data_IF_327420466023
#
_entry.id   IF_327420466023
#
_cell.length_a   1.000
_cell.length_b   1.000
_cell.length_c   1.000
_cell.angle_alpha   90.00
_cell.angle_beta   90.00
_cell.angle_gamma   90.00
#
_symmetry.space_group_name_H-M   'P 1'
#
loop_
_entity.id
_entity.type
_entity.pdbx_description
1 polymer ?
2 non-polymer ?
3 non-polymer ?
4 water ?
#
# COMPACT_ATOMS: atom_id res chain seq x y z
N UNK A 1 -0.09 -2.61 -18.61
CA UNK A 1 -0.62 -2.67 -17.22
C UNK A 1 0.12 -1.67 -16.33
N UNK A 2 -0.64 -0.82 -15.65
CA UNK A 2 -0.04 0.18 -14.79
C UNK A 2 0.85 -0.42 -13.69
N UNK A 3 0.39 -1.49 -13.04
CA UNK A 3 1.20 -2.08 -11.98
C UNK A 3 2.40 -2.87 -12.49
N UNK A 4 2.22 -3.63 -13.57
CA UNK A 4 3.35 -4.37 -14.12
C UNK A 4 4.41 -3.34 -14.55
N UNK A 5 3.95 -2.20 -15.07
CA UNK A 5 4.86 -1.14 -15.50
C UNK A 5 5.64 -0.56 -14.33
N UNK A 6 4.96 -0.35 -13.21
CA UNK A 6 5.64 0.20 -12.04
C UNK A 6 6.63 -0.83 -11.49
N UNK A 7 6.25 -2.10 -11.52
CA UNK A 7 7.13 -3.17 -11.04
C UNK A 7 8.40 -3.21 -11.88
N UNK A 8 8.24 -3.04 -13.19
CA UNK A 8 9.38 -3.07 -14.11
C UNK A 8 10.09 -1.73 -14.26
N UNK A 9 9.70 -0.76 -13.44
CA UNK A 9 10.30 0.57 -13.46
C UNK A 9 10.16 1.27 -14.81
N UNK A 10 9.03 1.05 -15.47
CA UNK A 10 8.75 1.66 -16.77
C UNK A 10 7.82 2.84 -16.52
N UNK A 11 7.27 2.88 -15.31
CA UNK A 11 6.35 3.93 -14.91
C UNK A 11 6.66 4.28 -13.46
N UNK A 12 6.63 5.56 -13.14
CA UNK A 12 6.93 6.03 -11.80
C UNK A 12 5.95 5.53 -10.74
N UNK A 13 6.51 5.14 -9.60
CA UNK A 13 5.73 4.66 -8.48
C UNK A 13 6.61 4.65 -7.24
N UNK A 14 6.05 4.98 -6.09
CA UNK A 14 6.82 5.00 -4.85
C UNK A 14 6.59 3.74 -4.02
N UNK A 15 7.59 2.86 -4.00
CA UNK A 15 7.51 1.61 -3.24
C UNK A 15 7.71 1.83 -1.74
N UNK A 16 6.88 1.18 -0.93
CA UNK A 16 7.03 1.26 0.52
C UNK A 16 7.34 -0.14 1.04
N UNK A 17 7.18 -1.13 0.16
CA UNK A 17 7.48 -2.52 0.49
C UNK A 17 7.74 -3.31 -0.78
N UNK A 18 8.69 -4.23 -0.72
CA UNK A 18 8.97 -5.06 -1.88
C UNK A 18 9.79 -6.28 -1.52
N UNK A 19 9.42 -7.41 -2.10
CA UNK A 19 10.16 -8.65 -1.93
C UNK A 19 10.16 -9.31 -3.30
N UNK A 20 10.57 -10.57 -3.37
CA UNK A 20 10.63 -11.24 -4.66
C UNK A 20 9.31 -11.41 -5.41
N UNK A 21 8.20 -11.51 -4.68
CA UNK A 21 6.92 -11.72 -5.33
C UNK A 21 5.82 -10.69 -5.08
N UNK A 22 6.05 -9.77 -4.15
CA UNK A 22 5.05 -8.76 -3.83
C UNK A 22 5.63 -7.37 -3.67
N UNK A 23 4.75 -6.37 -3.67
CA UNK A 23 5.16 -4.99 -3.49
C UNK A 23 3.97 -4.17 -3.00
N UNK A 24 4.28 -3.04 -2.38
CA UNK A 24 3.26 -2.12 -1.89
C UNK A 24 3.71 -0.78 -2.44
N UNK A 25 2.80 -0.07 -3.09
CA UNK A 25 3.12 1.21 -3.71
C UNK A 25 2.12 2.28 -3.29
N UNK A 26 2.60 3.50 -3.08
CA UNK A 26 1.70 4.58 -2.71
C UNK A 26 0.75 4.85 -3.87
N UNK A 27 -0.52 5.08 -3.56
CA UNK A 27 -1.51 5.38 -4.59
C UNK A 27 -1.18 6.76 -5.13
N UNK A 28 -1.17 6.92 -6.45
CA UNK A 28 -0.85 8.21 -7.05
C UNK A 28 -1.94 9.27 -6.80
N UNK A 29 -3.19 8.84 -6.70
CA UNK A 29 -4.31 9.76 -6.46
C UNK A 29 -5.00 9.27 -5.18
N UNK A 30 -4.30 9.34 -4.04
CA UNK A 30 -4.80 8.90 -2.73
C UNK A 30 -6.13 9.44 -2.23
N UNK A 31 -6.95 8.53 -1.70
CA UNK A 31 -8.24 8.88 -1.13
C UNK A 31 -7.97 9.55 0.21
N UNK A 32 -6.94 9.08 0.90
CA UNK A 32 -6.55 9.63 2.19
C UNK A 32 -5.03 9.54 2.30
N UNK A 33 -4.48 10.28 3.25
CA UNK A 33 -3.04 10.30 3.46
C UNK A 33 -2.47 8.91 3.77
N UNK A 34 -1.53 8.46 2.94
CA UNK A 34 -0.93 7.16 3.16
C UNK A 34 -1.58 6.02 2.38
N UNK A 35 -2.60 6.34 1.59
CA UNK A 35 -3.31 5.35 0.78
C UNK A 35 -2.27 4.56 -0.01
N UNK A 36 -2.27 3.24 0.17
CA UNK A 36 -1.31 2.36 -0.48
C UNK A 36 -1.97 1.16 -1.14
N UNK A 37 -1.31 0.63 -2.16
CA UNK A 37 -1.81 -0.53 -2.88
C UNK A 37 -0.82 -1.68 -2.71
N UNK A 38 -1.31 -2.84 -2.31
CA UNK A 38 -0.45 -4.01 -2.13
C UNK A 38 -0.74 -4.91 -3.31
N UNK A 39 0.30 -5.33 -4.01
CA UNK A 39 0.11 -6.16 -5.18
C UNK A 39 1.06 -7.32 -5.35
N UNK A 40 0.59 -8.39 -6.00
CA UNK A 40 1.45 -9.55 -6.24
C UNK A 40 2.19 -9.03 -7.48
N UNK A 41 3.45 -9.39 -7.67
CA UNK A 41 4.16 -8.92 -8.85
C UNK A 41 3.62 -9.61 -10.10
N UNK A 42 3.24 -10.87 -9.96
CA UNK A 42 2.68 -11.61 -11.09
C UNK A 42 1.31 -11.02 -11.41
N UNK A 43 1.02 -10.90 -12.70
CA UNK A 43 -0.24 -10.32 -13.15
C UNK A 43 -1.45 -11.25 -13.11
N UNK A 44 -2.46 -10.85 -12.35
CA UNK A 44 -3.73 -11.57 -12.23
C UNK A 44 -4.79 -10.49 -12.43
N UNK A 45 -5.80 -10.78 -13.24
CA UNK A 45 -6.86 -9.80 -13.52
C UNK A 45 -7.55 -9.27 -12.28
N UNK A 46 -7.79 -10.16 -11.32
CA UNK A 46 -8.46 -9.80 -10.08
C UNK A 46 -8.22 -10.88 -9.03
N UNK A 47 -8.84 -10.70 -7.86
CA UNK A 47 -8.69 -11.62 -6.74
C UNK A 47 -9.07 -13.07 -7.06
N UNK A 48 -10.13 -13.24 -7.84
CA UNK A 48 -10.62 -14.57 -8.19
C UNK A 48 -9.72 -15.36 -9.14
N UNK A 49 -8.85 -14.66 -9.86
CA UNK A 49 -7.96 -15.32 -10.82
C UNK A 49 -6.62 -15.74 -10.23
N UNK A 50 -6.34 -15.31 -9.01
CA UNK A 50 -5.08 -15.65 -8.36
C UNK A 50 -5.12 -17.02 -7.70
N UNK A 51 -3.99 -17.72 -7.71
CA UNK A 51 -3.90 -19.04 -7.09
C UNK A 51 -3.91 -18.86 -5.57
N UNK A 52 -4.21 -19.94 -4.84
CA UNK A 52 -4.27 -19.88 -3.39
C UNK A 52 -2.98 -19.48 -2.69
N UNK A 53 -1.83 -19.94 -3.19
CA UNK A 53 -0.57 -19.59 -2.56
C UNK A 53 -0.30 -18.09 -2.66
N UNK A 54 -0.65 -17.50 -3.80
CA UNK A 54 -0.46 -16.06 -3.98
C UNK A 54 -1.38 -15.30 -3.02
N UNK A 55 -2.64 -15.73 -2.94
CA UNK A 55 -3.60 -15.07 -2.06
C UNK A 55 -3.21 -15.19 -0.59
N UNK A 56 -2.66 -16.34 -0.22
CA UNK A 56 -2.24 -16.56 1.16
C UNK A 56 -1.10 -15.63 1.55
N UNK A 57 -0.10 -15.53 0.68
CA UNK A 57 1.04 -14.66 0.96
C UNK A 57 0.63 -13.20 0.87
N UNK A 58 -0.29 -12.90 -0.05
CA UNK A 58 -0.78 -11.53 -0.21
C UNK A 58 -1.41 -11.06 1.10
N UNK A 59 -2.19 -11.93 1.73
CA UNK A 59 -2.84 -11.59 2.98
C UNK A 59 -1.82 -11.24 4.06
N UNK A 60 -0.71 -11.97 4.08
CA UNK A 60 0.34 -11.74 5.07
C UNK A 60 1.06 -10.42 4.81
N UNK A 61 1.29 -10.10 3.54
CA UNK A 61 1.95 -8.86 3.19
C UNK A 61 1.03 -7.69 3.54
N UNK A 62 -0.26 -7.85 3.26
CA UNK A 62 -1.23 -6.81 3.58
C UNK A 62 -1.21 -6.52 5.09
N UNK A 63 -1.11 -7.55 5.91
CA UNK A 63 -1.06 -7.32 7.36
C UNK A 63 0.16 -6.49 7.74
N UNK A 64 1.34 -6.92 7.28
CA UNK A 64 2.58 -6.21 7.59
C UNK A 64 2.54 -4.75 7.15
N UNK A 65 2.19 -4.52 5.89
CA UNK A 65 2.14 -3.17 5.36
C UNK A 65 1.10 -2.33 6.08
N UNK A 66 -0.05 -2.92 6.40
CA UNK A 66 -1.10 -2.20 7.11
C UNK A 66 -0.59 -1.76 8.48
N UNK A 67 0.07 -2.67 9.20
CA UNK A 67 0.61 -2.32 10.51
C UNK A 67 1.60 -1.17 10.35
N UNK A 68 2.43 -1.26 9.32
CA UNK A 68 3.42 -0.23 9.07
C UNK A 68 2.80 1.13 8.79
N UNK A 69 1.79 1.16 7.92
CA UNK A 69 1.13 2.41 7.60
C UNK A 69 0.41 3.00 8.80
N UNK A 70 -0.32 2.17 9.55
CA UNK A 70 -1.05 2.66 10.70
C UNK A 70 -0.11 3.35 11.68
N UNK A 71 1.05 2.75 11.89
CA UNK A 71 2.04 3.31 12.79
C UNK A 71 2.62 4.61 12.24
N UNK A 72 3.02 4.59 10.97
CA UNK A 72 3.62 5.75 10.32
C UNK A 72 2.76 7.01 10.27
N UNK A 73 1.49 6.87 9.92
CA UNK A 73 0.62 8.04 9.85
C UNK A 73 -0.28 8.16 11.07
N UNK A 74 -0.01 7.33 12.08
CA UNK A 74 -0.79 7.33 13.32
C UNK A 74 -2.29 7.29 13.05
N UNK A 75 -2.70 6.32 12.24
CA UNK A 75 -4.11 6.16 11.90
C UNK A 75 -4.87 5.47 13.03
N UNK A 76 -6.15 5.80 13.15
CA UNK A 76 -7.00 5.19 14.16
C UNK A 76 -7.66 3.96 13.55
N UNK A 77 -7.72 3.94 12.22
CA UNK A 77 -8.32 2.81 11.54
C UNK A 77 -7.80 2.66 10.12
N UNK A 78 -8.22 1.59 9.47
CA UNK A 78 -7.81 1.32 8.09
C UNK A 78 -8.94 0.59 7.38
N UNK A 79 -9.12 0.92 6.10
CA UNK A 79 -10.12 0.27 5.26
C UNK A 79 -9.31 -0.56 4.27
N UNK A 80 -9.56 -1.87 4.22
CA UNK A 80 -8.87 -2.75 3.28
C UNK A 80 -9.89 -3.22 2.26
N UNK A 81 -9.56 -3.13 0.98
CA UNK A 81 -10.52 -3.59 -0.02
C UNK A 81 -9.89 -3.93 -1.36
N UNK A 82 -10.60 -4.77 -2.11
CA UNK A 82 -10.16 -5.13 -3.44
C UNK A 82 -11.43 -5.27 -4.25
N UNK A 83 -11.38 -4.78 -5.48
CA UNK A 83 -12.54 -4.81 -6.36
C UNK A 83 -12.39 -5.79 -7.50
N UNK A 84 -13.48 -6.48 -7.82
CA UNK A 84 -13.49 -7.46 -8.90
C UNK A 84 -14.55 -7.04 -9.91
N UNK A 85 -14.10 -6.56 -11.07
CA UNK A 85 -15.04 -6.14 -12.10
C UNK A 85 -15.31 -4.65 -12.11
N UNK A 86 -15.57 -4.10 -13.29
CA UNK A 86 -15.84 -2.67 -13.39
C UNK A 86 -17.07 -2.23 -12.60
N UNK A 87 -18.09 -3.09 -12.50
CA UNK A 87 -19.29 -2.72 -11.76
C UNK A 87 -19.04 -2.65 -10.25
N UNK A 88 -17.89 -3.16 -9.82
CA UNK A 88 -17.54 -3.12 -8.40
C UNK A 88 -16.51 -2.01 -8.18
N UNK A 89 -16.23 -1.25 -9.24
CA UNK A 89 -15.29 -0.15 -9.13
C UNK A 89 -13.85 -0.44 -9.54
N UNK A 90 -13.60 -1.61 -10.11
CA UNK A 90 -12.24 -1.93 -10.54
C UNK A 90 -11.91 -1.19 -11.84
N UNK A 91 -10.74 -0.55 -11.87
CA UNK A 91 -10.29 0.18 -13.06
C UNK A 91 -8.89 -0.24 -13.48
N UNK A 92 -8.12 -0.81 -12.55
CA UNK A 92 -6.79 -1.31 -12.88
C UNK A 92 -6.91 -2.82 -12.75
N UNK A 93 -6.81 -3.52 -13.88
CA UNK A 93 -6.98 -4.96 -13.88
C UNK A 93 -5.74 -5.80 -13.62
N UNK A 94 -5.16 -5.53 -12.45
CA UNK A 94 -3.99 -6.22 -11.92
C UNK A 94 -4.35 -6.25 -10.44
N UNK A 95 -4.57 -7.44 -9.90
CA UNK A 95 -4.96 -7.61 -8.51
C UNK A 95 -4.20 -6.73 -7.53
N UNK A 96 -4.94 -5.91 -6.79
CA UNK A 96 -4.34 -5.05 -5.79
C UNK A 96 -5.31 -4.82 -4.66
N UNK A 97 -4.75 -4.70 -3.46
CA UNK A 97 -5.54 -4.46 -2.26
C UNK A 97 -5.27 -3.04 -1.80
N UNK A 98 -6.34 -2.29 -1.58
CA UNK A 98 -6.23 -0.91 -1.11
C UNK A 98 -6.12 -0.89 0.41
N UNK A 99 -5.23 -0.05 0.93
CA UNK A 99 -5.10 0.16 2.37
C UNK A 99 -5.32 1.66 2.47
N UNK A 100 -6.49 2.04 2.99
CA UNK A 100 -6.87 3.44 3.11
C UNK A 100 -6.99 3.84 4.58
N UNK A 101 -6.04 4.65 5.08
CA UNK A 101 -6.05 5.09 6.48
C UNK A 101 -7.20 6.01 6.85
N UNK A 102 -7.64 5.91 8.10
CA UNK A 102 -8.71 6.75 8.60
C UNK A 102 -8.32 7.27 9.98
N UNK A 103 -8.96 8.35 10.40
CA UNK A 103 -8.70 8.96 11.70
C UNK A 103 -10.03 9.40 12.30
N UNK A 104 -10.12 9.38 13.62
CA UNK A 104 -11.34 9.81 14.28
C UNK A 104 -11.38 11.34 14.25
N UNK A 105 -10.20 11.94 14.12
CA UNK A 105 -10.10 13.38 14.06
C UNK A 105 -9.43 13.81 12.76
N UNK A 106 -8.21 14.33 12.87
CA UNK A 106 -7.44 14.77 11.71
C UNK A 106 -6.08 14.07 11.73
N UNK A 107 -5.45 13.95 10.57
CA UNK A 107 -4.14 13.31 10.50
C UNK A 107 -3.06 14.19 11.13
N UNK A 108 -1.98 13.58 11.62
CA UNK A 108 -0.84 14.24 12.26
C UNK A 108 -0.41 15.59 11.67
N UNK A 109 0.12 16.45 12.53
CA UNK A 109 0.58 17.78 12.13
C UNK A 109 1.82 17.68 11.24
N UNK A 110 2.67 16.70 11.53
CA UNK A 110 3.89 16.50 10.76
C UNK A 110 3.60 16.54 9.26
N UNK A 111 2.37 16.18 8.90
CA UNK A 111 1.95 16.18 7.50
C UNK A 111 1.32 17.52 7.14
N UNK A 112 1.63 18.00 5.95
CA UNK A 112 1.10 19.28 5.48
C UNK A 112 -0.15 19.09 4.64
N UNK A 113 -0.51 20.13 3.89
CA UNK A 113 -1.69 20.11 3.04
C UNK A 113 -1.83 18.82 2.25
N UNK A 114 -3.05 18.31 2.20
CA UNK A 114 -3.36 17.08 1.48
C UNK A 114 -4.62 17.32 0.66
N UNK A 115 -4.58 16.95 -0.61
CA UNK A 115 -5.73 17.13 -1.50
C UNK A 115 -6.34 15.78 -1.84
N UNK A 116 -7.38 15.37 -1.09
CA UNK A 116 -8.08 14.09 -1.28
C UNK A 116 -8.45 13.77 -2.73
N UNK A 117 -8.19 12.52 -3.12
CA UNK A 117 -8.50 12.01 -4.46
C UNK A 117 -7.76 12.65 -5.63
N UNK A 118 -6.76 13.47 -5.34
CA UNK A 118 -5.99 14.11 -6.41
C UNK A 118 -4.51 13.76 -6.31
N UNK A 119 -3.75 14.13 -7.34
CA UNK A 119 -2.31 13.88 -7.34
C UNK A 119 -1.72 14.88 -6.36
N UNK A 120 -0.77 14.44 -5.54
CA UNK A 120 -0.15 15.32 -4.56
C UNK A 120 1.16 15.88 -5.09
N UNK A 121 1.76 16.79 -4.32
CA UNK A 121 3.04 17.37 -4.71
C UNK A 121 4.10 16.31 -4.43
N UNK A 122 5.22 16.38 -5.14
CA UNK A 122 6.31 15.42 -4.97
C UNK A 122 6.67 15.16 -3.51
N UNK A 123 6.70 16.22 -2.72
CA UNK A 123 7.04 16.13 -1.30
C UNK A 123 6.21 15.10 -0.53
N UNK A 124 4.93 14.99 -0.87
CA UNK A 124 4.04 14.04 -0.21
C UNK A 124 4.53 12.60 -0.37
N UNK A 125 4.82 12.21 -1.61
CA UNK A 125 5.27 10.86 -1.90
C UNK A 125 6.61 10.53 -1.26
N UNK A 126 7.53 11.49 -1.28
CA UNK A 126 8.84 11.26 -0.70
C UNK A 126 8.76 11.06 0.81
N UNK A 127 8.01 11.91 1.49
CA UNK A 127 7.87 11.81 2.94
C UNK A 127 7.12 10.56 3.37
N UNK A 128 5.97 10.31 2.76
CA UNK A 128 5.18 9.13 3.12
C UNK A 128 5.95 7.84 2.91
N UNK A 129 6.67 7.76 1.80
CA UNK A 129 7.46 6.58 1.50
C UNK A 129 8.50 6.34 2.59
N UNK A 130 9.23 7.40 2.94
CA UNK A 130 10.27 7.30 3.96
C UNK A 130 9.75 6.93 5.35
N UNK A 131 8.67 7.55 5.80
CA UNK A 131 8.15 7.23 7.13
C UNK A 131 7.52 5.84 7.18
N UNK A 132 6.83 5.44 6.11
CA UNK A 132 6.22 4.12 6.08
C UNK A 132 7.30 3.04 6.06
N UNK A 133 8.35 3.25 5.27
CA UNK A 133 9.44 2.28 5.20
C UNK A 133 10.05 2.14 6.59
N UNK A 134 10.28 3.27 7.25
CA UNK A 134 10.86 3.27 8.59
C UNK A 134 10.01 2.46 9.58
N UNK A 135 8.68 2.59 9.48
CA UNK A 135 7.79 1.85 10.37
C UNK A 135 7.80 0.36 10.08
N UNK A 136 7.85 0.01 8.80
CA UNK A 136 7.87 -1.40 8.42
C UNK A 136 9.18 -2.05 8.87
N UNK A 137 10.30 -1.34 8.71
CA UNK A 137 11.59 -1.89 9.12
C UNK A 137 11.55 -2.25 10.60
N UNK A 138 10.96 -1.36 11.40
CA UNK A 138 10.87 -1.61 12.84
C UNK A 138 10.01 -2.84 13.13
N UNK A 139 8.93 -3.01 12.37
CA UNK A 139 8.07 -4.17 12.57
C UNK A 139 8.83 -5.46 12.28
N UNK A 140 9.76 -5.42 11.33
CA UNK A 140 10.53 -6.60 11.00
C UNK A 140 11.55 -6.90 12.10
N UNK A 141 11.93 -5.86 12.84
CA UNK A 141 12.91 -6.01 13.91
C UNK A 141 12.31 -6.50 15.22
N UNK A 142 11.04 -6.17 15.46
CA UNK A 142 10.40 -6.59 16.70
C UNK A 142 9.44 -7.77 16.57
N UNK A 143 9.00 -8.06 15.35
CA UNK A 143 8.09 -9.19 15.14
C UNK A 143 8.42 -9.97 13.87
N UNK A 144 9.58 -9.70 13.29
CA UNK A 144 9.99 -10.40 12.08
C UNK A 144 10.52 -11.79 12.37
N UNK A 145 10.91 -12.51 11.31
CA UNK A 145 11.44 -13.86 11.46
C UNK A 145 12.74 -13.86 12.25
N UNK A 146 13.41 -12.72 12.27
CA UNK A 146 14.68 -12.59 12.98
C UNK A 146 14.63 -11.42 13.95
N UNK A 147 13.49 -11.25 14.60
CA UNK A 147 13.29 -10.17 15.56
C UNK A 147 14.24 -10.30 16.74
N UNK A 148 14.53 -9.18 17.39
CA UNK A 148 15.41 -9.16 18.55
C UNK A 148 15.16 -7.93 19.41
N UNK A 149 14.28 -7.05 18.94
CA UNK A 149 13.96 -5.85 19.68
C UNK A 149 14.30 -4.59 18.92
X LIG B 1 -0.13 -6.27 -14.36
X LIG C 1 -9.38 -0.16 -8.38
X LIG C 1 -8.13 0.49 -7.94
X LIG C 1 -9.86 -1.10 -7.34
X LIG C 1 -10.43 0.88 -8.62
X LIG C 1 -9.13 -0.91 -9.65
#
# INVERSE_FOLDING_TARGET
>A
CTFCSIINRELEGYFVYEDEKFAAILDKYPVSLGHTLVIPKKHFENYLEADEDTLAELAKVVKLVSLGIKDAVKADGLRLLTNIGRSAGQVIFHLHVHIIPTWEGDYPDIFKSFKPRKEQEKEYYELLQKIIRESIENLKRKIGDYKWG
>B hetero
1 ZN ZN
>C hetero
1 PO4 P O1 O2 O3 O4
#
